data_IF_602643591036
#
_entry.id   IF_602643591036
#
_cell.length_a   1.000
_cell.length_b   1.000
_cell.length_c   1.000
_cell.angle_alpha   90.00
_cell.angle_beta   90.00
_cell.angle_gamma   90.00
#
_symmetry.space_group_name_H-M   'P 1'
#
loop_
_entity.id
_entity.type
_entity.pdbx_description
1 polymer ?
#
# COMPACT_ATOMS: atom_id res chain seq x y z
N UNK A 1 2.27 -26.40 -8.17
CA UNK A 1 2.51 -25.85 -6.74
C UNK A 1 2.50 -26.13 -5.41
N UNK A 2 3.55 -26.47 -5.29
CA UNK A 2 4.06 -27.67 -3.67
C UNK A 2 3.75 -26.54 -2.88
N UNK A 3 3.54 -25.11 -3.11
CA UNK A 3 3.52 -24.28 -2.04
C UNK A 3 2.37 -23.55 -1.07
N UNK A 4 1.39 -24.02 -2.51
CA UNK A 4 -0.17 -23.70 -1.84
C UNK A 4 -1.06 -24.14 -1.09
N UNK A 5 -0.70 -25.57 -0.33
CA UNK A 5 -1.35 -26.54 0.52
C UNK A 5 -0.26 -25.59 2.03
N UNK A 6 0.67 -25.21 1.86
CA UNK A 6 1.28 -25.03 2.82
C UNK A 6 0.68 -23.60 3.10
N UNK A 7 0.54 -22.48 2.62
CA UNK A 7 -0.59 -21.27 2.78
C UNK A 7 -1.64 -21.55 3.42
N UNK A 8 -2.18 -22.76 2.99
CA UNK A 8 -3.92 -22.56 3.84
C UNK A 8 -3.27 -23.62 5.36
N UNK A 9 -1.77 -24.07 5.92
CA UNK A 9 -1.54 -24.57 7.00
C UNK A 9 -0.61 -23.59 7.50
N UNK A 10 -0.61 -22.24 7.41
CA UNK A 10 -0.41 -20.81 7.80
C UNK A 10 -0.11 -21.04 9.42
N UNK A 11 -1.68 -21.00 10.22
CA UNK A 11 -1.96 -21.28 11.37
C UNK A 11 -0.99 -22.11 12.47
N UNK A 12 -0.81 -23.16 11.76
CA UNK A 12 -0.71 -24.39 12.16
C UNK A 12 1.55 -24.54 12.53
N UNK A 13 1.85 -23.51 11.40
CA UNK A 13 3.30 -23.41 11.54
C UNK A 13 3.75 -22.92 12.28
N UNK A 14 4.80 -23.47 13.48
CA UNK A 14 5.23 -22.77 14.12
C UNK A 14 6.68 -22.69 14.52
N UNK A 15 7.30 -22.95 13.13
CA UNK A 15 8.79 -22.12 13.28
C UNK A 15 8.67 -20.94 12.63
N UNK A 16 9.63 -19.71 13.25
CA UNK A 16 9.53 -18.69 12.80
C UNK A 16 10.22 -17.94 11.39
N UNK A 17 10.98 -18.94 11.41
CA UNK A 17 11.97 -18.08 10.07
C UNK A 17 11.17 -19.12 8.15
N UNK A 18 10.13 -20.60 9.47
CA UNK A 18 9.11 -20.92 8.07
C UNK A 18 7.74 -19.70 7.79
N UNK A 19 7.27 -19.45 8.92
CA UNK A 19 6.38 -18.47 8.92
C UNK A 19 6.43 -17.41 8.19
N UNK A 20 7.57 -16.49 8.49
CA UNK A 20 8.30 -15.44 7.72
C UNK A 20 8.25 -15.49 5.90
N UNK A 21 9.15 -16.73 5.69
CA UNK A 21 9.12 -16.99 4.21
C UNK A 21 8.07 -17.59 3.75
N UNK A 22 6.79 -17.80 4.00
CA UNK A 22 5.48 -18.03 3.60
C UNK A 22 4.54 -16.61 3.62
N UNK A 23 4.92 -16.55 4.32
CA UNK A 23 4.53 -14.46 4.25
C UNK A 23 4.90 -13.95 2.78
N UNK A 24 6.11 -13.87 3.31
CA UNK A 24 6.69 -13.26 1.66
C UNK A 24 6.55 -13.98 0.44
N UNK A 25 6.26 -15.31 0.47
CA UNK A 25 5.85 -15.60 -0.59
C UNK A 25 4.34 -15.52 -1.29
N UNK A 26 3.54 -15.26 -0.10
CA UNK A 26 2.38 -15.36 0.03
C UNK A 26 2.37 -13.32 -0.97
N UNK A 27 3.03 -12.62 -0.36
CA UNK A 27 2.80 -11.10 -1.06
C UNK A 27 3.47 -11.44 -2.44
N UNK A 28 4.49 -12.07 -3.00
CA UNK A 28 4.75 -12.10 -4.24
C UNK A 28 4.09 -12.62 -4.94
N UNK A 29 3.08 -13.54 -4.46
CA UNK A 29 1.85 -14.40 -5.58
C UNK A 29 0.84 -13.48 -5.54
N UNK A 30 0.23 -12.69 -4.31
CA UNK A 30 -0.63 -11.82 -4.34
C UNK A 30 -0.25 -10.66 -5.58
N UNK A 31 0.46 -10.73 -6.11
CA UNK A 31 1.18 -9.28 -7.03
C UNK A 31 1.03 -9.90 -8.36
N UNK A 32 1.04 -11.50 -8.54
CA UNK A 32 1.06 -12.02 -9.83
C UNK A 32 -0.70 -11.77 -10.00
N UNK A 33 -1.53 -12.82 -9.15
CA UNK A 33 -2.50 -12.68 -9.30
C UNK A 33 -3.52 -11.28 -9.61
N UNK A 34 -3.12 -10.23 -8.88
CA UNK A 34 -3.43 -8.51 -9.64
C UNK A 34 -3.00 -8.63 -10.69
N UNK A 35 -2.10 -8.68 -11.16
CA UNK A 35 -1.95 -8.72 -12.47
C UNK A 35 -2.71 -9.55 -13.65
N UNK A 36 -2.63 -10.74 -13.38
CA UNK A 36 -3.94 -11.58 -13.86
C UNK A 36 -4.82 -11.09 -14.07
N UNK A 37 -5.84 -10.65 -13.00
CA UNK A 37 -6.77 -9.71 -13.06
C UNK A 37 -6.98 -8.74 -13.86
N UNK A 38 -5.81 -7.70 -14.20
CA UNK A 38 -6.12 -7.09 -15.19
C UNK A 38 -5.98 -7.56 -16.50
N UNK A 39 -5.58 -8.42 -16.98
CA UNK A 39 -6.33 -9.24 -18.55
C UNK A 39 -7.29 -9.32 -18.91
N UNK A 40 -7.78 -10.27 -17.61
CA UNK A 40 -9.34 -10.82 -18.08
C UNK A 40 -10.81 -9.76 -17.93
N UNK A 41 -10.15 -8.56 -17.48
CA UNK A 41 -11.45 -7.80 -17.33
C UNK A 41 -11.28 -6.78 -18.35
N UNK A 42 -10.55 -6.99 -19.74
CA UNK A 42 -9.97 -5.97 -21.13
C UNK A 42 -10.80 -7.57 -22.23
N UNK A 43 -10.35 -9.00 -21.69
CA UNK A 43 -11.04 -9.98 -22.46
C UNK A 43 -12.57 -10.29 -22.30
N UNK A 44 -13.76 -9.90 -22.32
CA UNK A 44 -14.94 -9.91 -22.33
C UNK A 44 -15.50 -10.56 -23.39
N UNK A 45 -15.20 -11.91 -23.47
CA UNK A 45 -14.73 -13.19 -24.05
C UNK A 45 -14.38 -14.80 -23.95
N UNK A 46 -15.77 -14.86 -23.11
CA UNK A 46 -15.89 -16.34 -23.02
C UNK A 46 -14.72 -17.27 -22.18
N UNK A 47 -14.25 -17.53 -20.94
CA UNK A 47 -13.81 -18.69 -20.08
C UNK A 47 -15.03 -19.12 -19.30
N UNK A 48 -15.96 -19.69 -19.48
CA UNK A 48 -16.19 -20.89 -18.51
C UNK A 48 -15.95 -22.15 -18.98
N UNK A 49 -14.00 -21.67 -17.98
CA UNK A 49 -13.44 -23.18 -17.43
C UNK A 49 -12.56 -22.76 -16.58
N UNK A 50 -12.75 -23.17 -15.33
CA UNK A 50 -12.15 -23.09 -14.14
C UNK A 50 -11.99 -21.83 -12.84
N UNK A 51 -13.25 -21.25 -12.38
CA UNK A 51 -13.50 -20.44 -11.44
C UNK A 51 -13.78 -21.18 -10.20
N UNK A 52 -13.64 -22.79 -10.13
CA UNK A 52 -13.71 -23.70 -8.64
C UNK A 52 -12.52 -23.90 -8.21
N UNK A 53 -11.42 -23.33 -8.85
CA UNK A 53 -10.15 -23.83 -7.76
C UNK A 53 -8.79 -22.94 -7.93
N UNK A 54 -8.95 -21.89 -8.40
CA UNK A 54 -8.01 -20.67 -8.02
C UNK A 54 -8.38 -20.28 -6.78
N UNK A 55 -6.74 -20.55 -5.90
CA UNK A 55 -6.35 -20.22 -4.68
C UNK A 55 -7.10 -18.32 -4.56
N UNK A 56 -7.49 -18.05 -3.97
CA UNK A 56 -7.72 -16.35 -3.61
C UNK A 56 -7.00 -16.09 -2.92
N UNK A 57 -5.39 -15.72 -3.22
CA UNK A 57 -4.56 -14.81 -2.42
C UNK A 57 -5.00 -13.73 -1.70
N UNK A 58 -5.60 -12.90 -2.30
CA UNK A 58 -6.55 -11.83 -1.93
C UNK A 58 -6.84 -11.98 -0.49
N UNK A 59 -7.70 -12.90 -0.12
CA UNK A 59 -8.23 -13.71 0.88
C UNK A 59 -7.35 -14.22 2.23
N UNK A 60 -6.45 -14.67 1.19
CA UNK A 60 -5.07 -15.56 2.10
C UNK A 60 -4.15 -14.19 2.77
N UNK A 61 -3.81 -13.13 1.65
CA UNK A 61 -3.17 -12.01 2.53
C UNK A 61 -4.24 -11.30 3.36
N UNK A 62 -4.95 -11.51 3.64
CA UNK A 62 -6.18 -10.27 4.28
C UNK A 62 -5.69 -11.76 6.27
N UNK A 63 -5.36 -12.71 5.64
CA UNK A 63 -5.01 -13.60 7.28
C UNK A 63 -4.23 -13.40 7.60
N UNK A 64 -2.91 -13.18 6.97
CA UNK A 64 -1.51 -13.06 6.98
C UNK A 64 -1.12 -11.86 7.55
N UNK A 65 -1.62 -10.61 7.10
CA UNK A 65 -2.02 -9.16 7.38
C UNK A 65 -2.07 -9.45 8.99
N UNK A 66 -3.75 -9.98 9.22
CA UNK A 66 -4.26 -10.10 10.79
C UNK A 66 -3.47 -10.92 11.39
N UNK A 67 -2.84 -11.66 11.02
CA UNK A 67 -1.62 -12.59 11.99
C UNK A 67 -0.75 -11.82 11.88
N UNK A 68 0.37 -11.27 10.81
CA UNK A 68 1.47 -10.32 10.94
C UNK A 68 0.85 -8.87 11.92
N UNK A 69 -0.24 -8.42 11.99
CA UNK A 69 -0.51 -7.47 13.46
C UNK A 69 -0.34 -8.09 14.40
N UNK A 70 -0.33 -8.90 14.75
CA UNK A 70 -0.96 -9.50 16.05
C UNK A 70 0.95 -10.31 16.44
N UNK A 71 1.61 -10.23 15.87
CA UNK A 71 3.15 -10.31 15.77
C UNK A 71 4.28 -9.44 15.64
N UNK A 72 3.86 -8.43 15.95
CA UNK A 72 4.71 -7.31 15.67
C UNK A 72 5.84 -7.28 16.69
N UNK A 73 6.62 -7.86 15.89
CA UNK A 73 8.31 -8.22 16.15
C UNK A 73 9.24 -7.06 15.34
N UNK A 74 10.13 -6.96 16.24
CA UNK A 74 11.52 -6.45 15.77
C UNK A 74 12.27 -6.28 13.99
N UNK A 75 12.93 -5.61 13.52
CA UNK A 75 12.98 -5.36 12.39
C UNK A 75 13.42 -6.70 11.46
N UNK A 76 12.42 -7.72 11.30
CA UNK A 76 12.20 -9.17 10.64
C UNK A 76 11.47 -8.63 9.06
N UNK A 77 11.72 -10.01 8.81
CA UNK A 77 11.78 -10.27 6.78
C UNK A 77 10.05 -9.88 7.22
N UNK A 78 9.53 -10.27 8.27
CA UNK A 78 7.86 -10.13 8.46
C UNK A 78 7.39 -8.78 8.44
N UNK A 79 8.27 -8.54 8.96
CA UNK A 79 7.82 -6.24 9.28
C UNK A 79 8.33 -6.02 7.57
N UNK A 80 8.87 -6.51 6.57
CA UNK A 80 9.05 -5.89 5.44
C UNK A 80 8.21 -6.02 4.47
N UNK A 81 7.84 -7.76 4.54
CA UNK A 81 6.77 -8.14 3.58
C UNK A 81 5.52 -7.30 4.23
N UNK A 82 5.57 -6.90 5.86
CA UNK A 82 3.63 -6.01 6.33
C UNK A 82 3.72 -4.82 5.18
N UNK A 83 4.57 -4.23 5.45
CA UNK A 83 5.02 -3.15 4.65
C UNK A 83 5.00 -2.81 3.20
N UNK A 84 5.16 -3.82 2.24
CA UNK A 84 5.29 -4.09 1.11
C UNK A 84 3.47 -4.31 0.95
N UNK A 85 3.32 -5.15 1.98
CA UNK A 85 1.45 -5.51 1.77
C UNK A 85 0.50 -4.23 1.86
N UNK A 86 1.45 -3.11 2.19
CA UNK A 86 0.54 -2.08 2.99
C UNK A 86 0.55 -1.12 1.76
N UNK A 87 1.64 -1.08 0.96
CA UNK A 87 2.03 -0.38 -0.09
C UNK A 87 0.94 -0.74 -1.35
N UNK A 88 0.92 -2.31 -1.76
CA UNK A 88 0.45 -2.72 -2.50
C UNK A 88 -1.52 -2.56 -2.54
N UNK A 89 -1.55 -2.99 -1.11
CA UNK A 89 -3.03 -2.49 -0.80
C UNK A 89 -3.95 -1.42 -1.18
N UNK A 90 -2.57 -0.44 -0.84
CA UNK A 90 -3.12 1.17 -0.87
C UNK A 90 -3.53 1.54 -2.99
N UNK A 91 -2.59 1.17 -3.62
CA UNK A 91 -2.29 0.73 -5.46
C UNK A 91 -3.76 0.27 -5.94
N UNK A 92 -3.65 -1.07 -5.19
CA UNK A 92 -5.21 -2.12 -5.46
C UNK A 92 -6.42 -1.57 -5.47
N UNK A 93 -6.25 -0.38 -3.81
CA UNK A 93 -7.83 -0.02 -3.17
C UNK A 93 -7.75 1.34 -4.49
N UNK A 94 -6.58 1.75 -4.96
CA UNK A 94 -7.22 3.05 -6.00
C UNK A 94 -7.65 2.52 -7.26
N UNK A 95 -6.62 1.55 -7.49
CA UNK A 95 -7.31 1.00 -9.07
C UNK A 95 -8.57 -0.02 -9.62
N UNK A 96 -8.84 -0.66 -8.23
CA UNK A 96 -10.49 -1.51 -8.47
C UNK A 96 -11.52 -0.62 -7.36
N UNK A 97 -10.70 0.61 -7.14
CA UNK A 97 -12.14 1.81 -6.25
C UNK A 97 -12.94 1.28 -5.25
N UNK A 98 -12.18 0.94 -4.51
CA UNK A 98 -12.32 -0.25 -3.12
C UNK A 98 -11.69 0.23 -1.74
N UNK A 99 -12.42 0.39 -1.06
CA UNK A 99 -11.77 0.39 0.65
C UNK A 99 -10.86 -0.41 0.91
N UNK A 100 -9.38 -0.17 1.04
CA UNK A 100 -8.35 -0.89 1.81
C UNK A 100 -9.31 -1.21 2.88
N UNK A 101 -8.40 -2.61 3.34
CA UNK A 101 -8.67 -3.52 4.51
C UNK A 101 -7.73 -3.76 5.52
N UNK A 102 -7.24 -2.41 5.63
CA UNK A 102 -6.44 -2.29 6.73
C UNK A 102 -6.86 -1.22 7.75
N UNK A 103 -6.08 -1.68 8.91
CA UNK A 103 -6.27 -1.02 10.52
C UNK A 103 -4.96 -0.67 10.95
N UNK A 104 -4.95 0.83 11.50
CA UNK A 104 -3.41 0.45 11.91
C UNK A 104 -3.70 1.43 14.05
N UNK A 105 -3.26 0.97 14.59
CA UNK A 105 -3.41 1.39 15.96
C UNK A 105 -2.38 2.49 16.35
N UNK A 106 -3.15 3.48 17.38
CA UNK A 106 -2.17 4.53 17.47
C UNK A 106 -0.58 4.02 17.86
N UNK A 107 -0.42 2.87 18.52
CA UNK A 107 1.46 2.47 18.53
C UNK A 107 1.78 2.29 16.91
N UNK A 108 1.61 1.66 15.81
CA UNK A 108 1.80 2.15 14.68
C UNK A 108 2.56 3.11 14.14
N UNK A 109 2.07 3.92 14.78
CA UNK A 109 1.72 5.27 14.39
C UNK A 109 3.28 6.08 15.08
N UNK A 110 3.16 5.51 16.37
CA UNK A 110 4.16 6.08 17.30
C UNK A 110 5.93 5.33 16.69
N UNK A 111 5.91 4.28 16.20
CA UNK A 111 6.84 3.12 15.69
C UNK A 111 7.62 3.50 14.44
N UNK A 112 6.45 3.98 13.50
CA UNK A 112 6.41 4.02 11.74
C UNK A 112 8.04 4.59 11.69
N UNK A 113 8.73 4.75 10.97
CA UNK A 113 9.72 5.75 9.89
C UNK A 113 8.77 6.53 9.17
N UNK A 114 9.43 7.85 9.03
CA UNK A 114 8.80 8.55 7.83
C UNK A 114 7.73 8.27 7.04
N UNK A 115 8.94 7.18 5.87
CA UNK A 115 8.40 6.59 4.71
C UNK A 115 7.07 5.64 5.07
N UNK A 116 7.02 5.31 5.83
CA UNK A 116 5.90 4.02 6.76
C UNK A 116 4.86 4.98 7.18
N UNK A 117 4.60 6.13 8.17
CA UNK A 117 4.11 7.43 8.33
C UNK A 117 2.91 7.49 6.99
N UNK A 118 3.97 7.88 6.46
CA UNK A 118 3.47 8.50 4.84
C UNK A 118 2.42 7.56 4.52
N UNK A 119 3.24 6.27 4.17
CA UNK A 119 2.21 4.68 3.72
C UNK A 119 0.46 4.70 3.85
N UNK A 120 0.88 5.00 5.64
CA UNK A 120 -0.43 4.78 6.31
C UNK A 120 -1.26 5.64 6.32
N UNK A 121 -0.80 6.94 5.82
CA UNK A 121 -1.94 8.17 5.79
C UNK A 121 -2.23 7.54 4.24
N UNK A 122 -1.54 7.76 3.52
CA UNK A 122 -2.03 7.09 1.84
C UNK A 122 -2.85 6.34 2.43
N UNK A 123 -2.85 5.29 3.01
CA UNK A 123 -3.88 3.80 3.05
C UNK A 123 -5.28 4.67 3.80
N UNK A 124 -4.91 5.53 4.74
CA UNK A 124 -6.30 5.91 5.80
C UNK A 124 -7.27 6.72 4.65
N UNK A 125 -6.56 7.98 3.79
CA UNK A 125 -7.22 8.87 2.75
C UNK A 125 -7.86 8.11 1.92
N UNK A 126 -7.17 6.80 1.05
CA UNK A 126 -7.91 6.01 0.24
C UNK A 126 -9.15 5.26 0.76
N UNK A 127 -9.28 4.99 1.97
CA UNK A 127 -10.19 4.30 2.71
C UNK A 127 -11.41 5.04 2.81
N UNK A 128 -10.77 6.50 3.36
CA UNK A 128 -11.52 7.28 3.42
C UNK A 128 -12.54 7.70 2.12
N UNK A 129 -11.62 7.57 0.91
CA UNK A 129 -11.70 7.76 -0.41
C UNK A 129 -13.42 6.89 -0.78
N UNK A 130 -13.04 5.73 -0.67
CA UNK A 130 -14.23 4.60 -1.16
C UNK A 130 -14.77 4.08 0.11
N UNK A 131 -14.70 4.75 1.38
CA UNK A 131 -15.06 4.14 2.53
C UNK A 131 -16.38 5.28 3.26
N UNK A 132 -16.43 5.80 3.99
CA UNK A 132 -17.13 6.52 4.89
C UNK A 132 -17.14 8.01 4.39
N UNK A 133 -16.35 8.60 3.57
CA UNK A 133 -16.48 9.45 2.60
C UNK A 133 -16.77 10.95 3.48
N UNK A 134 -17.01 11.18 4.39
CA UNK A 134 -17.42 12.02 5.60
C UNK A 134 -16.45 12.99 5.53
N UNK A 135 -17.18 14.94 6.03
CA UNK A 135 -16.40 15.98 5.77
C UNK A 135 -15.73 15.96 6.41
N UNK A 136 -16.06 15.32 7.88
CA UNK A 136 -15.22 15.35 9.19
C UNK A 136 -14.11 14.65 9.00
N UNK A 137 -13.67 13.40 8.83
CA UNK A 137 -12.71 12.86 8.20
C UNK A 137 -12.47 13.58 7.53
N UNK A 138 -12.62 14.10 6.42
CA UNK A 138 -12.24 14.86 5.37
C UNK A 138 -10.94 16.09 6.34
N UNK A 139 -11.51 16.61 7.05
CA UNK A 139 -10.99 17.43 7.75
C UNK A 139 -9.34 17.12 8.73
N UNK A 140 -10.17 16.00 9.43
CA UNK A 140 -9.01 15.18 10.17
C UNK A 140 -7.61 14.76 9.28
N UNK A 141 -8.20 14.24 8.05
CA UNK A 141 -7.02 13.93 7.45
C UNK A 141 -6.40 15.07 6.82
N UNK A 142 -6.80 16.11 6.25
CA UNK A 142 -6.28 17.49 5.45
C UNK A 142 -5.20 17.97 6.31
N UNK A 143 -5.91 17.73 8.20
CA UNK A 143 -4.71 18.57 9.23
C UNK A 143 -3.92 17.40 9.26
N UNK A 144 -3.94 16.22 9.30
CA UNK A 144 -3.04 15.34 9.52
C UNK A 144 -1.89 15.25 8.08
N UNK A 145 -2.26 15.28 7.09
CA UNK A 145 -1.58 15.46 5.52
C UNK A 145 -0.39 17.03 6.07
N UNK A 146 -1.09 18.00 6.43
CA UNK A 146 -0.68 18.97 6.73
C UNK A 146 0.57 19.16 7.66
N UNK A 147 0.62 18.44 8.98
CA UNK A 147 0.56 17.99 10.19
C UNK A 147 2.62 17.78 9.62
N UNK A 148 2.16 16.46 9.09
CA UNK A 148 3.06 15.39 8.40
C UNK A 148 3.93 15.94 7.07
N UNK A 149 3.57 16.87 6.29
CA UNK A 149 4.42 17.50 5.58
C UNK A 149 5.26 18.25 6.36
N UNK A 150 4.47 19.17 7.02
CA UNK A 150 5.35 19.79 7.46
C UNK A 150 6.77 19.46 8.75
N UNK A 151 6.47 18.47 9.51
CA UNK A 151 7.02 17.55 10.51
C UNK A 151 8.56 16.95 9.93
N UNK A 152 7.84 16.42 8.62
CA UNK A 152 9.09 16.13 7.72
C UNK A 152 9.45 16.77 6.46
N UNK A 153 9.18 17.35 6.44
CA UNK A 153 9.59 18.66 5.50
C UNK A 153 11.43 18.52 5.00
N UNK A 154 12.20 18.84 5.97
CA UNK A 154 13.41 17.95 5.54
C UNK A 154 13.85 16.69 4.74
N UNK A 155 13.30 15.51 5.55
CA UNK A 155 13.43 14.03 5.14
C UNK A 155 12.78 13.97 3.63
N UNK A 156 12.21 14.93 3.60
CA UNK A 156 11.22 14.94 2.28
C UNK A 156 12.25 15.55 0.69
N UNK A 157 12.91 16.77 1.08
CA UNK A 157 13.27 17.57 0.65
C UNK A 157 14.05 16.43 -0.50
N UNK A 158 14.15 17.01 -1.83
CA UNK A 158 14.39 16.47 -2.58
C UNK A 158 16.52 16.70 -2.99
N UNK A 159 17.03 15.68 -3.25
CA UNK A 159 18.65 16.35 -3.33
C UNK A 159 19.07 17.37 -4.88
N UNK A 160 18.35 17.21 -5.78
CA UNK A 160 18.50 17.73 -6.87
C UNK A 160 16.97 17.99 -7.79
N UNK A 161 16.65 18.61 -8.15
CA UNK A 161 15.27 18.99 -8.92
C UNK A 161 15.64 20.31 -9.92
N UNK A 162 15.02 19.44 -11.46
CA UNK A 162 15.22 20.22 -12.24
C UNK A 162 13.63 20.24 -12.69
N UNK A 163 13.20 21.34 -13.34
CA UNK A 163 11.43 21.72 -13.79
C UNK A 163 11.83 21.18 -15.23
N UNK A 164 10.46 21.05 -15.65
CA UNK A 164 9.93 20.37 -17.37
C UNK A 164 10.65 21.75 -17.88
N UNK A 165 10.86 21.21 -18.93
CA UNK A 165 11.32 22.22 -20.56
C UNK A 165 10.88 21.94 -21.33
N UNK A 166 9.76 22.05 -22.19
CA UNK A 166 8.80 22.10 -23.15
C UNK A 166 9.68 22.50 -24.43
N UNK A 167 10.38 23.57 -24.06
CA UNK A 167 11.30 23.79 -25.63
C UNK A 167 12.12 22.73 -25.92
N UNK A 168 13.07 22.13 -24.91
CA UNK A 168 13.71 20.58 -25.37
C UNK A 168 12.90 19.52 -25.45
N UNK A 169 11.83 19.33 -25.50
CA UNK A 169 10.72 18.34 -25.83
C UNK A 169 10.63 17.27 -24.17
N UNK A 170 11.14 17.83 -23.48
CA UNK A 170 11.39 17.47 -21.92
C UNK A 170 9.73 18.16 -21.21
N UNK A 171 8.85 16.84 -20.99
CA UNK A 171 7.05 17.31 -20.76
C UNK A 171 7.53 17.08 -18.97
N UNK A 172 8.25 16.58 -18.00
CA UNK A 172 8.19 16.09 -17.06
C UNK A 172 9.30 16.55 -16.05
N UNK A 173 9.39 17.14 -14.93
CA UNK A 173 10.36 17.28 -14.20
C UNK A 173 11.36 16.54 -14.11
N UNK A 174 12.36 16.54 -13.27
CA UNK A 174 13.62 15.37 -13.10
C UNK A 174 13.48 15.71 -11.57
N UNK A 175 13.41 14.73 -10.43
CA UNK A 175 13.47 14.95 -9.26
C UNK A 175 14.48 13.76 -8.63
N UNK A 176 15.20 14.07 -7.62
CA UNK A 176 16.19 13.60 -7.22
C UNK A 176 16.31 13.38 -5.61
N UNK A 177 16.12 11.95 -4.88
CA UNK A 177 15.80 11.78 -3.86
C UNK A 177 17.29 10.64 -3.58
N UNK A 178 17.52 10.63 -2.21
CA UNK A 178 18.71 10.05 -1.33
C UNK A 178 18.54 8.67 -1.46
N UNK A 179 17.28 8.48 -1.46
CA UNK A 179 16.91 7.18 -1.57
C UNK A 179 15.45 6.15 -1.67
N UNK A 180 15.75 5.16 -2.15
CA UNK A 180 13.92 4.39 -2.45
C UNK A 180 12.96 4.82 -0.97
N UNK A 181 13.53 4.99 0.17
CA UNK A 181 12.69 5.30 1.32
C UNK A 181 11.90 6.42 1.31
N UNK A 182 12.99 7.65 0.83
CA UNK A 182 12.92 8.87 0.86
C UNK A 182 11.70 9.24 -0.57
N UNK A 183 11.96 8.21 -1.86
CA UNK A 183 11.32 8.51 -2.85
C UNK A 183 9.48 7.89 -2.41
N UNK A 184 9.57 6.43 -1.85
CA UNK A 184 7.89 5.79 -1.14
C UNK A 184 7.51 6.90 -0.51
N UNK A 185 8.47 7.71 0.67
CA UNK A 185 7.53 8.76 1.63
C UNK A 185 6.75 9.83 0.83
N UNK A 186 7.72 10.57 -0.29
CA UNK A 186 7.20 11.29 -1.37
C UNK A 186 5.85 10.47 -2.13
N UNK A 187 5.83 10.09 -2.68
CA UNK A 187 4.91 9.78 -3.38
C UNK A 187 3.66 9.22 -2.58
N UNK A 188 4.04 8.77 -1.34
CA UNK A 188 2.66 8.23 -1.09
C UNK A 188 1.94 9.70 -0.23
N UNK A 189 2.30 10.68 0.46
CA UNK A 189 2.37 11.85 0.49
C UNK A 189 1.58 12.72 -0.09
N UNK A 190 2.09 12.63 -1.79
CA UNK A 190 1.61 13.37 -3.21
C UNK A 190 0.21 12.42 -3.69
N UNK A 191 0.12 10.94 -3.54
CA UNK A 191 -1.23 10.21 -3.19
C UNK A 191 -1.98 10.69 -2.66
N UNK A 192 -2.02 10.79 -1.13
CA UNK A 192 -3.11 11.74 -0.21
C UNK A 192 -3.35 13.20 -0.75
N UNK A 193 -2.18 14.20 -0.73
CA UNK A 193 -2.59 14.94 -1.27
C UNK A 193 -3.49 15.49 -2.46
N UNK A 194 -2.88 14.71 -3.69
CA UNK A 194 -4.04 14.34 -4.62
C UNK A 194 -5.20 14.61 -4.82
N UNK A 195 -6.01 13.14 -3.67
CA UNK A 195 -7.05 12.55 -3.62
C UNK A 195 -7.43 13.79 -2.53
N UNK A 196 -7.16 14.35 -1.39
CA UNK A 196 -7.57 15.28 -0.61
C UNK A 196 -7.84 15.98 -1.09
N UNK A 197 -7.47 17.24 -2.17
CA UNK A 197 -7.26 18.19 -3.25
C UNK A 197 -8.58 17.80 -3.72
N UNK A 198 -8.40 16.87 -4.73
CA UNK A 198 -9.69 16.61 -5.75
C UNK A 198 -10.95 16.00 -4.92
N UNK A 199 -11.31 15.77 -4.17
CA UNK A 199 -12.41 15.44 -3.40
C UNK A 199 -12.50 16.75 -2.00
N UNK A 200 -12.18 17.82 -2.10
CA UNK A 200 -12.42 18.83 -1.28
C UNK A 200 -13.98 19.08 -1.02
N UNK A 201 -14.12 18.92 0.11
CA UNK A 201 -16.25 19.19 0.05
C UNK A 201 -16.24 20.62 0.21
N UNK A 202 -15.42 21.86 0.47
CA UNK A 202 -15.74 22.85 -0.20
C UNK A 202 -15.25 23.46 -1.09
N UNK A 203 -15.33 22.61 -2.60
CA UNK A 203 -14.90 23.29 -3.46
C UNK A 203 -16.45 23.01 -4.25
#
# INVERSE_FOLDING_TARGET
>A
LKCIPELLRFPEITDPTEQENIMVATVILRQYEEMEEDIEDNNDTIADMSTHDRVNFLAITQRIIDAMISHRLEQSLATAAYWIVIRQEVYYALTRQRPPKMRFSPEDWGKASAANTLVMLASEVTKWRWGDGTREEWNRLMLRHRKLRHDYHSELAPIFEKKADRSRGELFPTIWYSSDEQVTAVQHLEIANMILTAQNPYL
#
